data_IF_446462106669
#
_entry.id   IF_446462106669
#
_cell.length_a   1.000
_cell.length_b   1.000
_cell.length_c   1.000
_cell.angle_alpha   90.00
_cell.angle_beta   90.00
_cell.angle_gamma   90.00
#
_symmetry.space_group_name_H-M   'P 1'
#
loop_
_entity.id
_entity.type
_entity.pdbx_description
1 polymer ?
#
# COMPACT_ATOMS: atom_id res chain seq x y z
N UNK A 1 -23.35 -23.99 19.92
CA UNK A 1 -21.79 -23.24 19.07
C UNK A 1 -22.28 -22.41 18.69
N UNK A 2 -21.88 -21.25 19.79
CA UNK A 2 -21.87 -19.87 19.54
C UNK A 2 -21.18 -19.57 18.02
N UNK A 3 -21.65 -19.12 17.20
CA UNK A 3 -21.86 -18.65 15.75
C UNK A 3 -20.30 -17.51 16.15
N UNK A 4 -19.61 -17.63 15.87
CA UNK A 4 -18.11 -16.28 15.92
C UNK A 4 -18.91 -15.06 14.81
N UNK A 5 -19.57 -14.22 14.98
CA UNK A 5 -20.07 -13.37 14.60
C UNK A 5 -19.35 -12.25 14.22
N UNK A 6 -17.83 -12.27 14.87
CA UNK A 6 -16.87 -11.36 14.29
C UNK A 6 -15.30 -11.72 14.26
N UNK A 7 -15.01 -12.57 13.53
CA UNK A 7 -13.58 -13.14 13.03
C UNK A 7 -13.39 -12.32 11.77
N UNK A 8 -12.29 -11.30 12.56
CA UNK A 8 -11.83 -10.60 11.31
C UNK A 8 -10.73 -12.09 10.17
N UNK A 9 -10.84 -11.66 9.19
CA UNK A 9 -10.24 -12.77 8.33
C UNK A 9 -8.73 -12.04 7.77
N UNK A 10 -8.86 -10.84 7.75
CA UNK A 10 -7.52 -10.45 6.88
C UNK A 10 -7.21 -8.83 7.21
N UNK A 11 -6.30 -8.44 7.34
CA UNK A 11 -5.96 -7.38 8.07
C UNK A 11 -4.76 -6.57 6.93
N UNK A 12 -5.28 -5.10 6.68
CA UNK A 12 -4.58 -4.56 5.56
C UNK A 12 -3.45 -3.67 6.19
N UNK A 13 -2.09 -3.68 5.40
CA UNK A 13 -1.31 -2.69 6.20
C UNK A 13 -1.73 -1.10 5.01
N UNK A 14 -2.65 -0.26 5.44
CA UNK A 14 -3.47 0.33 4.64
C UNK A 14 -2.36 2.44 4.80
N UNK A 15 -2.00 2.74 4.20
CA UNK A 15 -0.69 3.83 4.38
C UNK A 15 -2.10 4.91 3.56
N UNK A 16 -2.66 5.31 2.89
CA UNK A 16 -3.42 6.10 2.28
C UNK A 16 -2.90 6.20 0.92
N UNK A 17 -2.21 5.39 0.42
CA UNK A 17 -1.27 5.86 -1.13
C UNK A 17 -2.25 4.79 -1.71
N UNK A 18 -2.16 4.78 -3.17
CA UNK A 18 -2.94 3.92 -4.31
C UNK A 18 -3.00 2.77 -3.96
N UNK A 19 -1.59 1.63 -3.92
CA UNK A 19 -1.27 0.44 -3.69
C UNK A 19 -2.10 -0.22 -2.51
N UNK A 20 -1.87 0.92 -1.34
CA UNK A 20 -2.67 0.33 -0.03
C UNK A 20 -4.32 0.32 -0.43
N UNK A 21 -4.72 1.48 -0.73
CA UNK A 21 -6.09 1.36 -1.37
C UNK A 21 -6.51 0.19 -2.15
N UNK A 22 -5.70 -0.08 -2.63
CA UNK A 22 -5.82 -1.31 -3.75
C UNK A 22 -5.96 -2.64 -3.09
N UNK A 23 -4.96 -2.40 -2.33
CA UNK A 23 -5.06 -4.04 -1.32
C UNK A 23 -6.13 -4.14 -0.82
N UNK A 24 -6.86 -3.23 0.07
CA UNK A 24 -8.24 -2.85 0.93
C UNK A 24 -9.12 -2.85 0.12
N UNK A 25 -8.96 -3.42 -1.37
CA UNK A 25 -10.47 -3.46 -2.24
C UNK A 25 -10.41 -4.73 -2.34
N UNK A 26 -9.03 -4.52 -2.92
CA UNK A 26 -9.14 -6.73 -2.56
C UNK A 26 -9.86 -7.88 -1.78
N UNK A 27 -9.32 -6.85 -0.58
CA UNK A 27 -9.02 -7.70 0.79
C UNK A 27 -11.01 -7.91 0.92
N UNK A 28 -11.41 -7.05 0.99
CA UNK A 28 -12.64 -6.01 1.26
C UNK A 28 -13.94 -7.02 0.04
N UNK A 29 -13.34 -7.27 -1.26
CA UNK A 29 -13.80 -8.06 -1.81
C UNK A 29 -13.58 -9.79 -2.05
N UNK A 30 -12.46 -9.71 -1.46
CA UNK A 30 -12.32 -11.77 -1.11
C UNK A 30 -12.94 -11.74 -0.07
N UNK A 31 -12.99 -11.16 1.17
CA UNK A 31 -13.36 -11.55 2.37
C UNK A 31 -14.96 -11.00 3.00
N UNK A 32 -15.21 -9.63 2.25
CA UNK A 32 -16.00 -9.11 2.73
C UNK A 32 -16.14 -7.71 3.61
N UNK A 33 -16.48 -6.52 3.87
CA UNK A 33 -16.13 -5.64 4.90
C UNK A 33 -16.29 -5.82 6.03
N UNK A 34 -16.79 -6.74 6.54
CA UNK A 34 -17.27 -6.54 7.89
C UNK A 34 -16.09 -7.68 8.79
N UNK A 35 -15.08 -8.48 7.64
CA UNK A 35 -13.68 -9.54 7.89
C UNK A 35 -12.59 -8.90 7.71
N UNK A 36 -12.92 -7.74 7.55
CA UNK A 36 -11.28 -6.47 6.86
C UNK A 36 -10.82 -5.90 8.04
N UNK A 37 -9.73 -6.23 8.53
CA UNK A 37 -9.57 -4.91 9.49
C UNK A 37 -7.80 -4.23 8.75
N UNK A 38 -8.25 -2.81 9.18
CA UNK A 38 -6.84 -2.13 8.34
C UNK A 38 -6.36 -1.20 9.56
N UNK A 39 -4.61 -1.48 9.51
CA UNK A 39 -3.84 -0.71 10.02
C UNK A 39 -2.90 0.00 10.05
N UNK A 40 -2.87 1.06 10.14
CA UNK A 40 -2.02 2.42 9.98
C UNK A 40 -0.90 3.02 10.52
N UNK A 41 0.46 3.13 9.73
CA UNK A 41 1.27 3.39 10.73
C UNK A 41 1.94 4.88 11.06
N UNK A 42 1.72 5.17 11.72
CA UNK A 42 2.55 6.99 12.43
C UNK A 42 4.15 6.99 12.92
N UNK A 43 5.28 7.20 11.86
CA UNK A 43 6.38 6.51 12.11
C UNK A 43 7.33 7.89 12.39
N UNK A 44 6.48 8.86 12.52
CA UNK A 44 7.15 10.65 12.01
C UNK A 44 7.39 10.91 10.51
N UNK A 45 7.05 10.18 9.58
CA UNK A 45 6.39 11.01 8.45
C UNK A 45 6.35 12.12 8.04
N UNK A 46 6.76 12.87 7.45
CA UNK A 46 6.50 14.37 6.89
C UNK A 46 5.04 14.57 6.87
N UNK A 47 4.33 14.22 6.75
CA UNK A 47 3.37 14.44 6.41
C UNK A 47 2.23 13.65 7.07
N UNK A 48 1.53 14.07 8.13
CA UNK A 48 -0.12 13.30 8.49
C UNK A 48 -1.17 13.18 7.79
N UNK A 49 -1.41 13.70 6.24
CA UNK A 49 -2.22 13.44 5.60
C UNK A 49 -2.47 12.18 5.04
N UNK A 50 -0.99 11.62 5.02
CA UNK A 50 -1.63 9.92 4.65
C UNK A 50 -2.47 9.82 5.81
N UNK A 51 -2.14 8.99 6.85
CA UNK A 51 -3.10 8.94 8.02
C UNK A 51 -4.47 9.42 7.72
N UNK A 52 -4.58 10.55 7.75
CA UNK A 52 -6.17 10.94 7.35
C UNK A 52 -7.08 10.42 5.91
N UNK A 53 -5.99 10.61 5.04
CA UNK A 53 -6.37 9.22 3.69
C UNK A 53 -6.86 8.09 4.01
N UNK A 54 -6.18 7.22 4.75
CA UNK A 54 -5.71 5.79 5.45
C UNK A 54 -7.55 6.02 6.04
N UNK A 55 -8.01 7.02 7.11
CA UNK A 55 -9.01 6.50 7.70
C UNK A 55 -10.57 7.01 6.87
N UNK A 56 -9.81 7.78 5.71
CA UNK A 56 -11.24 8.15 4.90
C UNK A 56 -11.29 6.89 4.20
N UNK A 57 -10.51 6.13 3.49
CA UNK A 57 -10.55 4.78 2.75
C UNK A 57 -10.85 3.59 3.92
N UNK A 58 -10.46 3.53 4.93
CA UNK A 58 -11.10 2.73 5.71
C UNK A 58 -13.01 2.74 5.81
N UNK A 59 -12.90 4.02 6.36
CA UNK A 59 -14.29 4.44 6.42
C UNK A 59 -15.36 4.56 4.85
N UNK A 60 -14.61 4.28 3.56
CA UNK A 60 -15.37 4.12 2.55
C UNK A 60 -15.46 2.86 2.62
N UNK A 61 -14.88 2.07 2.78
CA UNK A 61 -14.68 0.67 2.43
C UNK A 61 -15.53 -0.24 3.17
N UNK A 62 -15.66 0.83 4.67
CA UNK A 62 -16.76 -0.22 5.70
C UNK A 62 -15.86 -0.99 6.43
N UNK A 63 -15.05 -1.01 6.55
CA UNK A 63 -14.37 -2.31 7.39
C UNK A 63 -14.31 -2.53 8.73
N UNK A 64 -14.35 -3.75 9.38
CA UNK A 64 -14.65 -3.90 10.68
C UNK A 64 -13.80 -3.17 12.05
N UNK A 65 -12.68 -2.95 11.40
CA UNK A 65 -11.90 -1.79 12.39
C UNK A 65 -10.75 -1.19 11.76
N UNK A 66 -10.35 -0.21 12.07
CA UNK A 66 -8.93 0.76 11.69
C UNK A 66 -8.59 1.19 13.23
N UNK A 67 -7.41 0.60 13.14
CA UNK A 67 -6.13 1.13 14.27
C UNK A 67 -5.56 2.00 13.65
N UNK A 68 -4.79 3.29 13.93
CA UNK A 68 -3.83 3.72 14.08
C UNK A 68 -2.74 3.51 15.09
N UNK A 69 -1.21 2.84 14.77
CA UNK A 69 -0.19 2.67 15.50
C UNK A 69 1.04 3.78 15.58
N UNK A 70 1.87 4.20 16.45
CA UNK A 70 2.74 5.19 16.68
C UNK A 70 4.20 3.73 16.57
N UNK A 71 4.75 4.53 15.30
CA UNK A 71 6.17 3.74 15.64
C UNK A 71 7.50 4.72 15.95
N UNK A 72 7.13 5.95 17.12
CA UNK A 72 7.67 6.92 16.90
C UNK A 72 9.68 6.89 16.89
N UNK A 73 10.02 5.77 17.30
CA UNK A 73 11.56 5.44 17.46
C UNK A 73 12.04 5.62 16.05
N UNK A 74 12.19 5.62 14.80
CA UNK A 74 12.47 5.27 13.56
C UNK A 74 13.08 6.90 13.56
N UNK A 75 12.72 7.86 14.15
CA UNK A 75 13.64 8.90 14.12
C UNK A 75 14.99 9.12 14.90
N UNK A 76 15.15 8.34 15.84
CA UNK A 76 15.88 8.02 16.85
C UNK A 76 17.33 7.17 16.08
N UNK A 77 16.51 6.42 15.40
CA UNK A 77 17.69 4.98 14.56
C UNK A 77 18.00 4.95 13.50
N UNK A 78 17.76 5.67 12.58
CA UNK A 78 17.65 5.68 11.04
C UNK A 78 17.57 7.29 10.57
N UNK A 79 17.96 7.98 9.84
CA UNK A 79 17.73 8.93 9.13
C UNK A 79 17.41 8.54 7.23
N UNK A 80 16.04 9.07 7.20
CA UNK A 80 15.40 9.78 6.26
C UNK A 80 14.93 10.98 5.82
N UNK A 81 15.25 11.21 4.41
CA UNK A 81 14.01 12.05 3.66
C UNK A 81 12.54 11.89 3.95
N UNK A 82 11.87 10.80 4.25
CA UNK A 82 10.93 10.77 4.76
C UNK A 82 10.25 11.44 6.18
N UNK A 83 11.09 11.64 6.47
CA UNK A 83 11.40 11.65 8.09
C UNK A 83 11.73 12.99 8.44
N UNK A 84 12.54 13.51 7.67
CA UNK A 84 12.77 15.09 7.98
C UNK A 84 12.36 15.87 6.94
N UNK A 85 11.62 16.91 7.07
CA UNK A 85 10.83 17.72 6.44
C UNK A 85 11.82 18.85 5.66
N UNK A 86 12.89 18.81 6.07
CA UNK A 86 14.30 19.95 5.71
C UNK A 86 14.86 18.99 4.54
N UNK A 87 15.06 17.60 4.97
CA UNK A 87 15.37 17.16 3.52
C UNK A 87 15.30 17.06 2.26
N UNK A 88 16.01 17.40 1.24
CA UNK A 88 15.85 17.02 -0.01
C UNK A 88 15.07 15.66 -0.65
N UNK A 89 14.42 15.54 -1.30
CA UNK A 89 13.84 14.07 -2.09
C UNK A 89 14.66 14.03 -2.82
N UNK A 90 16.21 13.52 -2.97
CA UNK A 90 16.79 12.70 -3.97
C UNK A 90 17.61 11.66 -4.20
N UNK A 91 17.60 11.50 -5.49
CA UNK A 91 18.74 9.73 -5.64
C UNK A 91 19.75 10.49 -5.98
N UNK A 92 20.56 10.27 -5.08
CA UNK A 92 21.79 10.34 -5.62
C UNK A 92 22.51 9.77 -6.07
N UNK A 93 23.39 10.17 -6.94
CA UNK A 93 23.84 9.81 -8.40
C UNK A 93 24.89 8.49 -7.97
N UNK A 94 24.91 7.22 -8.34
CA UNK A 94 25.85 6.39 -7.64
C UNK A 94 25.00 5.42 -6.28
N UNK A 95 24.25 6.46 -5.39
CA UNK A 95 23.64 5.72 -4.29
C UNK A 95 23.00 4.32 -4.72
N UNK A 96 23.29 3.38 -3.72
CA UNK A 96 22.69 1.75 -3.51
C UNK A 96 21.26 1.92 -3.61
N UNK A 97 20.57 2.62 -2.81
CA UNK A 97 18.98 3.23 -2.04
C UNK A 97 18.71 4.78 -1.88
N UNK A 98 17.49 5.03 -2.34
CA UNK A 98 16.99 6.30 -2.16
C UNK A 98 16.94 7.27 -0.94
N UNK A 99 17.20 8.61 -1.06
CA UNK A 99 16.79 9.30 0.36
C UNK A 99 15.86 8.90 1.08
N UNK A 100 15.01 8.26 0.33
CA UNK A 100 13.69 8.30 0.71
C UNK A 100 13.37 6.57 1.48
N UNK A 101 14.52 5.46 1.92
CA UNK A 101 14.59 5.02 2.34
C UNK A 101 14.71 5.01 3.98
N UNK A 102 13.62 3.94 4.73
CA UNK A 102 13.36 3.90 6.17
C UNK A 102 13.55 2.99 6.33
N UNK A 103 14.94 2.57 6.98
CA UNK A 103 15.60 1.15 6.36
C UNK A 103 14.72 -0.13 7.59
N UNK A 104 14.00 -0.94 7.15
CA UNK A 104 13.44 -2.03 7.53
C UNK A 104 12.11 -1.86 8.02
N UNK A 105 11.52 -0.07 7.76
CA UNK A 105 10.01 -0.36 7.85
C UNK A 105 9.12 -1.25 7.77
N UNK A 106 8.85 -1.73 6.63
CA UNK A 106 8.48 -2.86 6.44
C UNK A 106 8.14 -4.44 7.11
N UNK A 107 9.31 -4.05 7.68
CA UNK A 107 9.53 -5.15 8.49
C UNK A 107 8.71 -5.56 9.92
N UNK A 108 8.73 -4.15 10.37
CA UNK A 108 8.49 -3.58 11.49
C UNK A 108 6.63 -3.40 10.96
N UNK A 109 6.29 -3.07 10.09
CA UNK A 109 5.23 -2.66 10.00
C UNK A 109 4.33 -3.91 9.90
N UNK A 110 5.29 -5.47 9.25
CA UNK A 110 4.21 -6.85 8.74
C UNK A 110 4.44 -7.14 10.36
N UNK A 111 5.10 -7.14 11.45
CA UNK A 111 5.56 -7.85 12.66
C UNK A 111 4.31 -7.15 13.28
N UNK A 112 4.40 -6.14 13.73
CA UNK A 112 2.81 -5.57 14.42
C UNK A 112 1.34 -5.46 13.63
N UNK A 113 1.36 -5.89 12.44
CA UNK A 113 0.31 -6.34 11.42
C UNK A 113 0.06 -7.43 11.84
N UNK A 114 1.06 -8.15 12.44
CA UNK A 114 0.89 -9.49 12.10
C UNK A 114 0.77 -10.12 14.09
N UNK A 115 1.03 -9.24 14.78
CA UNK A 115 0.80 -9.12 16.37
C UNK A 115 -1.16 -8.76 16.11
N UNK A 116 -1.33 -7.58 15.45
CA UNK A 116 -2.48 -7.48 15.37
C UNK A 116 -3.44 -8.61 14.95
N UNK A 117 -3.12 -9.28 13.71
CA UNK A 117 -4.31 -10.17 13.11
C UNK A 117 -4.70 -11.18 14.17
N UNK A 118 -3.11 -11.84 14.99
CA UNK A 118 -3.27 -12.80 16.14
C UNK A 118 -4.37 -12.46 16.70
N UNK A 119 -4.54 -11.09 17.46
CA UNK A 119 -5.39 -11.16 18.11
C UNK A 119 -6.97 -10.96 17.64
N UNK A 120 -7.23 -10.47 16.57
CA UNK A 120 -8.45 -10.90 15.96
C UNK A 120 -8.86 -11.67 15.26
N UNK A 121 -7.82 -12.96 15.42
CA UNK A 121 -7.96 -14.40 14.31
C UNK A 121 -8.07 -14.52 13.34
N UNK A 122 -7.30 -13.16 12.44
CA UNK A 122 -6.87 -13.12 10.91
C UNK A 122 -5.70 -13.71 10.92
N UNK A 123 -5.98 -14.92 9.74
CA UNK A 123 -4.55 -15.44 8.86
C UNK A 123 -4.02 -14.61 7.88
N UNK A 124 -4.79 -13.87 7.36
CA UNK A 124 -4.06 -13.05 5.66
C UNK A 124 -4.12 -11.26 6.36
N UNK A 125 -2.71 -10.83 5.70
CA UNK A 125 -2.08 -9.86 5.79
C UNK A 125 -1.81 -9.50 4.36
N UNK A 126 -2.32 -8.23 4.02
CA UNK A 126 -2.07 -7.46 2.73
C UNK A 126 -1.15 -6.32 2.46
N UNK A 127 -0.45 -5.71 1.94
CA UNK A 127 0.63 -4.82 1.68
C UNK A 127 0.85 -4.52 0.33
N UNK A 128 0.77 -3.20 -0.05
CA UNK A 128 1.05 -3.38 -1.44
C UNK A 128 2.54 -2.66 -1.81
N UNK A 129 3.46 -3.35 -1.25
CA UNK A 129 4.74 -3.39 -1.58
C UNK A 129 4.82 -4.14 -3.42
N UNK A 130 5.55 -3.85 -3.93
CA UNK A 130 5.93 -3.46 -5.29
C UNK A 130 7.47 -3.95 -5.75
N UNK A 131 7.91 -4.96 -6.59
CA UNK A 131 9.16 -5.11 -7.16
C UNK A 131 9.53 -4.37 -8.24
N UNK A 132 8.16 -4.19 -8.63
CA UNK A 132 8.60 -4.03 -10.77
C UNK A 132 8.85 -2.89 -10.70
N UNK A 133 8.26 -1.91 -9.93
CA UNK A 133 8.14 -0.39 -10.02
C UNK A 133 9.69 -0.06 -9.62
N UNK A 134 10.70 -0.95 -9.03
CA UNK A 134 12.37 -0.89 -8.50
C UNK A 134 12.68 0.70 -7.93
N UNK A 135 11.30 0.89 -7.07
CA UNK A 135 12.31 2.19 -6.11
C UNK A 135 13.58 1.70 -5.81
N UNK A 136 14.15 1.09 -5.42
CA UNK A 136 15.35 0.62 -4.68
C UNK A 136 15.28 -0.10 -3.04
N UNK A 137 14.39 -0.35 -2.37
CA UNK A 137 13.84 -0.37 -1.21
C UNK A 137 13.87 -1.87 -1.26
N UNK A 138 14.85 -1.79 -0.24
CA UNK A 138 15.61 -3.66 -0.21
C UNK A 138 14.18 -4.48 0.11
N UNK A 139 13.16 -3.74 1.60
CA UNK A 139 12.55 -4.47 2.13
C UNK A 139 10.74 -4.26 1.54
N UNK A 140 10.96 -3.92 0.08
CA UNK A 140 9.97 -4.63 -0.92
C UNK A 140 9.94 -5.66 -2.00
N UNK A 141 11.49 -6.15 -2.12
CA UNK A 141 11.43 -7.60 -2.34
C UNK A 141 10.51 -8.76 -2.62
N UNK A 142 10.68 -9.67 -3.57
CA UNK A 142 9.76 -10.40 -3.02
C UNK A 142 10.24 -11.63 -2.15
N UNK A 143 11.88 -11.57 -1.80
CA UNK A 143 12.75 -12.40 -1.09
C UNK A 143 12.46 -12.11 0.24
N UNK A 144 12.54 -10.86 0.32
CA UNK A 144 12.37 -10.14 1.47
C UNK A 144 11.15 -10.68 2.46
N UNK A 145 10.08 -10.86 1.53
CA UNK A 145 8.51 -10.85 1.70
C UNK A 145 8.35 -12.26 2.25
N UNK A 146 9.30 -13.30 1.48
CA UNK A 146 9.42 -14.82 1.89
C UNK A 146 9.42 -14.99 3.02
N UNK A 147 10.99 -14.72 3.51
CA UNK A 147 11.59 -14.43 4.87
C UNK A 147 10.38 -14.16 5.71
N UNK A 148 10.35 -12.32 5.50
CA UNK A 148 9.82 -11.73 6.69
C UNK A 148 8.25 -12.89 7.19
N UNK A 149 7.70 -13.11 6.31
CA UNK A 149 6.41 -14.21 6.47
C UNK A 149 6.73 -15.40 7.33
N UNK A 150 8.25 -16.34 6.98
CA UNK A 150 8.40 -17.29 7.90
C UNK A 150 8.85 -16.54 9.17
N UNK A 151 9.42 -15.44 9.12
CA UNK A 151 10.06 -14.93 10.06
C UNK A 151 8.58 -14.26 11.49
N UNK A 152 7.79 -14.13 10.86
CA UNK A 152 5.98 -13.57 11.57
C UNK A 152 5.86 -14.93 12.22
N UNK A 153 5.71 -15.44 11.45
CA UNK A 153 4.71 -16.69 11.66
C UNK A 153 5.36 -17.91 12.86
N UNK A 154 6.78 -17.96 12.77
CA UNK A 154 7.32 -18.29 13.75
C UNK A 154 7.12 -17.45 15.19
N UNK A 155 7.77 -16.57 15.17
CA UNK A 155 7.49 -15.56 16.00
C UNK A 155 6.71 -15.26 17.02
N UNK A 156 5.18 -15.81 16.19
CA UNK A 156 3.77 -15.50 16.70
C UNK A 156 3.14 -16.67 16.89
N UNK A 157 4.02 -17.95 16.43
CA UNK A 157 2.65 -19.00 16.35
C UNK A 157 1.98 -19.11 16.13
N UNK A 158 1.27 -18.37 14.67
CA UNK A 158 0.33 -18.29 14.06
C UNK A 158 0.64 -18.33 12.80
N UNK A 159 -0.51 -18.97 12.25
CA UNK A 159 -0.51 -19.14 10.19
C UNK A 159 -0.81 -17.97 9.44
N UNK A 160 0.18 -16.93 9.73
CA UNK A 160 0.10 -15.84 9.02
C UNK A 160 0.50 -16.02 7.61
N UNK A 161 -0.62 -15.74 6.52
CA UNK A 161 0.24 -15.30 4.80
C UNK A 161 -0.14 -13.78 5.09
N UNK A 162 1.16 -13.50 4.05
CA UNK A 162 1.41 -11.93 3.82
C UNK A 162 1.02 -11.74 2.33
N UNK A 163 0.12 -11.27 2.02
CA UNK A 163 -0.47 -11.40 0.53
C UNK A 163 0.36 -9.66 -0.01
N UNK A 164 0.96 -9.85 -1.46
CA UNK A 164 1.58 -8.53 -2.12
C UNK A 164 1.12 -8.45 -3.54
N UNK A 165 -0.39 -8.07 -3.58
CA UNK A 165 -0.84 -8.59 -5.13
C UNK A 165 -0.21 -7.76 -6.10
N UNK A 166 0.65 -6.67 -5.62
CA UNK A 166 1.32 -6.15 -6.72
C UNK A 166 2.77 -6.03 -6.59
N UNK A 167 3.10 -7.39 -6.05
CA UNK A 167 4.57 -7.60 -6.19
C UNK A 167 4.91 -7.32 -7.52
N UNK A 168 4.63 -8.35 -8.21
CA UNK A 168 5.19 -8.26 -9.76
C UNK A 168 4.17 -7.53 -11.15
N UNK A 169 3.55 -6.04 -10.43
CA UNK A 169 2.55 -5.28 -11.73
C UNK A 169 3.18 -4.06 -12.13
N UNK A 170 3.18 -3.87 -12.80
CA UNK A 170 3.29 -2.42 -12.99
C UNK A 170 1.99 -1.22 -12.73
N UNK A 171 2.55 -0.15 -12.75
CA UNK A 171 1.31 1.39 -12.23
C UNK A 171 0.23 1.11 -13.28
N UNK A 172 0.23 0.71 -14.17
CA UNK A 172 -0.49 0.89 -15.56
C UNK A 172 -1.67 -0.58 -15.23
N UNK A 173 -1.26 -1.55 -15.07
CA UNK A 173 -2.24 -2.45 -14.48
C UNK A 173 -2.73 -2.56 -13.13
N UNK A 174 -2.16 -1.49 -12.15
CA UNK A 174 -3.11 -1.36 -11.28
C UNK A 174 -4.30 -0.37 -11.72
N UNK A 175 -3.57 0.56 -12.46
CA UNK A 175 -5.16 1.02 -13.10
C UNK A 175 -6.11 0.45 -13.46
N UNK A 176 -5.83 -0.60 -14.56
CA UNK A 176 -6.92 -1.37 -15.18
C UNK A 176 -7.71 -1.75 -14.15
N UNK A 177 -6.50 -2.48 -12.76
CA UNK A 177 -7.56 -2.97 -11.68
C UNK A 177 -8.30 -1.80 -10.90
N UNK A 178 -8.08 -0.97 -10.62
CA UNK A 178 -8.90 0.59 -10.20
C UNK A 178 -9.90 -0.01 -11.25
N UNK A 179 -10.30 0.57 -12.46
CA UNK A 179 -11.40 0.78 -13.13
C UNK A 179 -12.13 -0.88 -13.03
N UNK A 180 -11.51 -1.83 -13.36
CA UNK A 180 -12.17 -3.17 -13.31
C UNK A 180 -12.70 -2.80 -11.78
N UNK A 181 -12.22 -2.47 -10.74
CA UNK A 181 -13.21 -2.63 -9.58
C UNK A 181 -14.09 -1.74 -9.18
N UNK A 182 -14.03 -0.85 -10.03
CA UNK A 182 -15.12 0.33 -10.03
C UNK A 182 -14.75 1.62 -9.25
N UNK A 183 -13.60 2.11 -8.65
CA UNK A 183 -13.10 2.25 -8.13
C UNK A 183 -11.92 3.16 -8.75
N UNK A 184 -11.79 3.68 -9.53
CA UNK A 184 -11.10 4.65 -10.29
C UNK A 184 -10.56 5.67 -10.06
N UNK A 185 -11.89 6.35 -10.04
CA UNK A 185 -12.24 8.11 -9.56
C UNK A 185 -11.21 8.05 -8.06
N UNK A 186 -11.65 7.30 -7.20
CA UNK A 186 -11.84 6.63 -5.76
C UNK A 186 -10.02 6.98 -5.41
N UNK A 187 -9.08 5.73 -6.18
CA UNK A 187 -8.07 5.51 -6.11
C UNK A 187 -7.17 7.11 -6.81
N UNK A 188 -7.65 7.58 -7.71
CA UNK A 188 -7.27 8.95 -8.38
C UNK A 188 -7.15 10.31 -7.66
N UNK A 189 -8.47 10.30 -6.80
CA UNK A 189 -8.76 11.64 -5.97
C UNK A 189 -8.69 11.56 -4.70
N UNK A 190 -9.10 10.36 -4.37
CA UNK A 190 -9.02 9.72 -2.76
C UNK A 190 -8.06 9.29 -1.65
N UNK A 191 -6.45 9.19 -2.75
CA UNK A 191 -5.52 8.47 -2.28
C UNK A 191 -4.34 9.77 -2.42
N UNK A 192 -3.00 9.28 -1.46
CA UNK A 192 -1.63 9.93 -1.39
C UNK A 192 -0.91 9.33 -1.86
N UNK A 193 -0.09 9.32 -2.47
CA UNK A 193 1.26 9.12 -3.07
C UNK A 193 2.54 9.98 -3.02
N UNK A 194 1.98 10.65 -3.14
CA UNK A 194 3.03 12.12 -3.74
C UNK A 194 4.10 12.26 -2.11
N UNK A 195 5.35 12.38 -2.15
CA UNK A 195 6.45 12.31 -0.93
C UNK A 195 6.04 13.47 -0.60
N UNK A 196 5.65 14.85 -1.08
CA UNK A 196 4.91 15.95 -0.89
C UNK A 196 3.60 16.35 -0.03
N UNK A 197 3.22 14.91 0.05
CA UNK A 197 1.70 15.22 0.73
C UNK A 197 0.58 15.72 -0.01
N UNK A 198 0.60 15.82 -1.19
CA UNK A 198 -0.06 16.68 -2.17
C UNK A 198 -1.19 15.35 -2.60
N UNK A 199 -2.63 15.52 -2.27
CA UNK A 199 -3.57 14.23 -2.85
C UNK A 199 -3.63 14.41 -4.15
N UNK A 200 -4.43 13.22 -4.82
CA UNK A 200 -4.71 13.49 -6.12
C UNK A 200 -3.52 12.74 -7.01
N UNK A 201 -3.40 13.93 -7.86
CA UNK A 201 -1.80 13.29 -9.31
C UNK A 201 -0.63 13.92 -9.02
N UNK A 202 -0.77 14.53 -7.58
CA UNK A 202 0.47 15.13 -6.69
C UNK A 202 1.15 15.75 -7.37
N UNK A 203 2.68 15.91 -7.26
CA UNK A 203 3.36 17.49 -7.85
C UNK A 203 3.88 17.03 -8.52
N UNK A 204 3.51 15.75 -9.45
CA UNK A 204 4.21 15.42 -10.25
C UNK A 204 5.94 15.27 -10.51
N UNK A 205 6.20 15.80 -9.80
CA UNK A 205 8.09 15.99 -9.51
C UNK A 205 8.95 14.59 -8.66
N UNK A 206 8.05 14.57 -7.76
CA UNK A 206 8.66 13.36 -6.83
C UNK A 206 8.64 12.27 -7.58
N UNK A 207 9.20 10.86 -7.41
CA UNK A 207 9.71 9.96 -7.87
C UNK A 207 8.32 9.16 -7.73
N UNK A 208 7.61 9.45 -6.56
CA UNK A 208 6.23 8.46 -6.58
C UNK A 208 5.57 8.52 -7.64
N UNK A 209 5.17 10.34 -7.67
CA UNK A 209 4.25 10.94 -8.28
C UNK A 209 4.46 10.25 -9.90
N UNK A 210 5.77 10.57 -10.36
CA UNK A 210 6.29 10.68 -11.94
C UNK A 210 6.28 8.78 -12.34
N UNK A 211 6.03 7.92 -10.71
CA UNK A 211 5.97 6.55 -11.71
C UNK A 211 4.42 6.29 -11.79
N UNK A 212 3.26 6.84 -10.80
CA UNK A 212 1.87 6.90 -11.03
C UNK A 212 1.31 7.57 -12.28
N UNK A 213 2.31 8.49 -12.50
CA UNK A 213 1.30 9.62 -13.60
C UNK A 213 1.36 8.43 -14.88
N UNK A 214 2.87 8.32 -14.63
CA UNK A 214 3.55 7.58 -15.67
C UNK A 214 2.57 6.36 -16.36
N UNK A 215 2.33 5.41 -14.99
CA UNK A 215 1.61 4.46 -15.33
C UNK A 215 0.05 4.46 -15.60
N UNK A 216 -0.23 5.82 -15.46
CA UNK A 216 -2.21 6.64 -15.72
C UNK A 216 -1.76 6.47 -16.64
N UNK A 217 -1.26 7.48 -17.40
CA UNK A 217 -1.18 7.42 -19.11
C UNK A 217 -0.90 6.21 -19.71
N UNK A 218 0.01 5.55 -19.23
CA UNK A 218 -0.01 4.20 -20.43
C UNK A 218 -1.30 3.04 -19.73
N UNK A 219 -1.95 3.48 -18.95
CA UNK A 219 -3.79 2.64 -18.76
C UNK A 219 -4.17 3.41 -20.03
N UNK A 220 -4.51 4.69 -19.49
CA UNK A 220 -5.23 6.03 -20.72
C UNK A 220 -4.95 5.80 -22.41
N UNK A 221 -3.84 5.21 -22.85
CA UNK A 221 -3.55 5.11 -24.02
C UNK A 221 -3.58 4.03 -24.28
N UNK A 222 -4.12 3.01 -23.49
CA UNK A 222 -4.06 1.46 -23.72
C UNK A 222 -5.70 1.06 -23.62
N UNK A 223 -6.40 1.77 -22.79
CA UNK A 223 -7.94 2.00 -22.50
C UNK A 223 -8.47 2.82 -24.12
N UNK A 224 -7.98 4.07 -24.70
CA UNK A 224 -8.45 4.67 -25.81
C UNK A 224 -8.07 3.39 -27.09
N UNK A 225 -7.15 3.02 -27.25
CA UNK A 225 -6.50 2.13 -27.97
C UNK A 225 -7.93 0.98 -28.18
N UNK A 226 -7.96 0.39 -27.45
CA UNK A 226 -8.93 -0.70 -27.17
C UNK A 226 -10.52 -0.16 -27.95
N UNK A 227 -10.80 0.55 -27.13
CA UNK A 227 -12.03 1.91 -27.80
C UNK A 227 -12.50 1.59 -29.30
N UNK A 228 -10.64 2.30 -29.76
CA UNK A 228 -11.59 2.71 -31.10
C UNK A 228 -10.96 1.19 -32.14
N UNK A 229 -10.48 0.29 -31.61
CA UNK A 229 -10.35 -1.68 -32.12
C UNK A 229 -11.99 -1.76 -31.85
N UNK A 230 -12.71 -1.74 -31.19
CA UNK A 230 -14.03 -2.08 -30.91
C UNK A 230 -15.39 -1.59 -31.36
N UNK A 231 -15.26 -0.50 -31.66
CA UNK A 231 -15.60 0.65 -32.67
C UNK A 231 -15.40 -0.10 -33.94
N UNK A 232 -13.89 -0.46 -34.84
CA UNK A 232 -14.02 -0.72 -36.63
C UNK A 232 -14.29 -2.32 -36.40
N UNK A 233 -14.60 -3.23 -35.15
CA UNK A 233 -14.95 -4.20 -35.83
C UNK A 233 -16.41 -4.79 -35.77
N UNK A 234 -17.03 -3.48 -35.21
CA UNK A 234 -18.66 -3.09 -35.81
C UNK A 234 -19.02 -2.70 -36.61
N UNK A 235 -18.22 -2.42 -37.64
CA UNK A 235 -18.49 -1.76 -38.86
C UNK A 235 -18.69 -2.62 -39.69
#
# INVERSE_FOLDING_TARGET
>A
MKTDANTTDAVVVLSGGQDSALCLALAVRNHGASRVAAITFEYGQRHSIETRFAKRLAKHFGVAAHKTVRLDFFGSITESALLDSKSKIEKKRGARCPSTVVEGRNAFFLLAAGVWAKKLGAKTIYTGVSQTDYSGYPDCRAEFIAAQRKAVRLALDWPIEIKTPFMHKTKAQEWALAAKLGIFDLVRNGTVTCYNGIPGDGCGECPACRLRNKGLKEYLDSAARNRGRAVRTRR
#
